data_IF_081490394475
#
_entry.id   IF_081490394475
#
_cell.length_a   1.000
_cell.length_b   1.000
_cell.length_c   1.000
_cell.angle_alpha   90.00
_cell.angle_beta   90.00
_cell.angle_gamma   90.00
#
_symmetry.space_group_name_H-M   'P 1'
#
loop_
_entity.id
_entity.type
_entity.pdbx_description
1 polymer ?
#
# COMPACT_ATOMS: atom_id res chain seq x y z
N UNK A 1 7.27 12.75 -58.47
CA UNK A 1 6.53 12.62 -57.53
C UNK A 1 7.70 12.23 -56.40
N UNK A 2 8.05 12.88 -55.59
CA UNK A 2 9.38 11.98 -54.91
C UNK A 2 8.56 11.58 -53.58
N UNK A 3 8.59 10.23 -53.49
CA UNK A 3 8.14 9.88 -52.40
C UNK A 3 8.24 9.72 -51.02
N UNK A 4 8.06 10.79 -50.29
CA UNK A 4 8.10 11.08 -48.93
C UNK A 4 8.65 10.18 -47.81
N UNK A 5 9.01 9.67 -47.89
CA UNK A 5 10.30 8.72 -47.06
C UNK A 5 9.42 9.23 -46.10
N UNK A 6 8.14 8.13 -45.14
CA UNK A 6 7.51 8.17 -44.10
C UNK A 6 8.41 7.87 -42.93
N UNK A 7 9.65 9.04 -42.33
CA UNK A 7 10.33 8.54 -41.07
C UNK A 7 9.60 7.99 -40.30
N UNK A 8 9.68 6.27 -40.21
CA UNK A 8 9.45 5.43 -38.66
C UNK A 8 9.00 5.89 -37.76
N UNK A 9 7.99 6.21 -36.91
CA UNK A 9 8.41 7.06 -35.45
C UNK A 9 9.61 5.68 -34.54
N UNK A 10 10.05 6.95 -33.74
CA UNK A 10 10.44 6.15 -32.73
C UNK A 10 9.31 5.34 -31.44
N UNK A 11 7.91 6.05 -31.94
CA UNK A 11 7.36 5.65 -30.79
C UNK A 11 7.08 6.21 -29.32
N UNK A 12 8.12 7.08 -29.08
CA UNK A 12 8.09 7.50 -27.73
C UNK A 12 7.91 9.16 -27.82
N UNK A 13 6.94 10.30 -27.00
CA UNK A 13 6.82 11.30 -26.97
C UNK A 13 7.18 11.96 -25.56
N UNK A 14 7.82 13.19 -25.84
CA UNK A 14 8.74 13.71 -24.41
C UNK A 14 7.51 14.89 -24.49
N UNK A 15 7.53 15.85 -23.01
CA UNK A 15 6.67 16.75 -22.64
C UNK A 15 7.77 18.05 -23.35
N UNK A 16 7.61 19.08 -24.42
CA UNK A 16 8.31 20.66 -24.75
C UNK A 16 6.95 21.24 -24.80
N UNK A 17 7.28 22.70 -23.88
CA UNK A 17 6.67 23.54 -23.78
C UNK A 17 5.29 22.97 -23.87
N UNK A 18 4.14 23.49 -24.77
CA UNK A 18 2.75 22.62 -23.99
C UNK A 18 2.27 21.88 -25.18
N UNK A 19 3.33 21.10 -25.38
CA UNK A 19 3.03 19.91 -25.99
C UNK A 19 4.09 18.87 -26.26
N UNK A 20 3.87 18.11 -26.83
CA UNK A 20 4.99 16.82 -26.96
C UNK A 20 6.13 17.04 -28.42
N UNK A 21 7.54 16.32 -28.03
CA UNK A 21 8.02 16.22 -29.10
C UNK A 21 8.08 14.62 -29.44
N UNK A 22 8.41 14.05 -30.83
CA UNK A 22 9.00 12.98 -30.61
C UNK A 22 10.75 12.83 -29.95
N UNK A 23 10.66 12.09 -29.29
CA UNK A 23 12.38 11.83 -29.05
C UNK A 23 12.94 10.94 -30.12
N UNK A 24 14.44 11.08 -30.57
CA UNK A 24 14.71 10.73 -31.71
C UNK A 24 16.01 10.11 -31.40
N UNK A 25 16.64 10.08 -30.23
CA UNK A 25 17.53 9.41 -29.89
C UNK A 25 17.74 7.83 -29.87
N UNK A 26 18.58 7.27 -29.37
CA UNK A 26 18.79 6.12 -28.92
C UNK A 26 17.96 5.61 -27.62
N UNK A 27 17.23 4.53 -27.94
CA UNK A 27 16.39 4.31 -26.60
C UNK A 27 16.83 2.82 -26.19
N UNK A 28 17.62 2.37 -26.43
CA UNK A 28 18.35 1.29 -26.25
C UNK A 28 17.66 -0.54 -26.84
N UNK A 29 17.21 -0.99 -26.29
CA UNK A 29 16.45 -2.24 -26.50
C UNK A 29 14.95 -1.85 -26.96
N UNK A 30 14.12 -0.11 -26.50
CA UNK A 30 12.95 -0.20 -26.99
C UNK A 30 12.23 -0.53 -24.96
N UNK A 31 12.41 -0.95 -24.23
CA UNK A 31 11.55 -1.27 -23.15
C UNK A 31 11.53 -0.09 -22.15
N UNK A 32 10.22 -0.13 -21.80
CA UNK A 32 9.86 1.19 -20.68
C UNK A 32 11.47 1.57 -19.68
N UNK A 33 11.78 0.65 -18.97
CA UNK A 33 13.61 0.88 -18.22
C UNK A 33 14.48 1.15 -18.89
N UNK A 34 14.32 0.99 -20.43
CA UNK A 34 15.70 1.40 -21.16
C UNK A 34 15.10 2.72 -21.57
N UNK A 35 13.98 3.43 -21.99
CA UNK A 35 13.44 4.54 -22.31
C UNK A 35 13.42 5.58 -20.95
N UNK A 36 13.33 4.74 -19.86
CA UNK A 36 12.70 5.49 -18.18
C UNK A 36 14.82 6.04 -18.17
N UNK A 37 15.44 4.69 -17.83
CA UNK A 37 17.36 5.08 -17.82
C UNK A 37 17.83 6.15 -18.52
N UNK A 38 17.21 6.41 -20.30
CA UNK A 38 17.47 7.27 -21.09
C UNK A 38 17.56 8.52 -20.64
N UNK A 39 16.48 8.79 -19.73
CA UNK A 39 15.95 10.37 -19.40
C UNK A 39 16.04 10.49 -17.57
N UNK A 40 17.26 9.65 -17.49
CA UNK A 40 18.00 9.58 -15.72
C UNK A 40 16.40 9.30 -15.17
N UNK A 41 15.86 8.14 -15.24
CA UNK A 41 15.26 8.00 -14.19
C UNK A 41 15.55 6.41 -14.29
N UNK A 42 15.18 5.90 -12.57
CA UNK A 42 14.95 4.73 -12.22
C UNK A 42 13.54 4.61 -12.24
N UNK A 43 13.13 3.02 -12.68
CA UNK A 43 11.81 2.82 -13.52
C UNK A 43 10.64 2.97 -11.91
N UNK A 44 10.73 2.58 -10.90
CA UNK A 44 10.32 3.19 -9.90
C UNK A 44 10.32 4.20 -9.41
N UNK A 45 10.48 5.29 -10.20
CA UNK A 45 10.24 6.83 -10.10
C UNK A 45 9.23 7.54 -10.66
N UNK A 46 8.78 6.28 -11.53
CA UNK A 46 7.72 6.15 -12.38
C UNK A 46 6.32 5.49 -12.22
N UNK A 47 5.87 5.74 -12.71
CA UNK A 47 3.89 5.30 -12.78
C UNK A 47 3.26 5.18 -14.03
N UNK A 48 3.69 3.69 -15.18
CA UNK A 48 2.67 3.53 -15.85
C UNK A 48 1.14 3.86 -15.78
N UNK A 49 0.52 4.36 -17.13
CA UNK A 49 -0.74 4.50 -16.75
C UNK A 49 -0.98 3.41 -17.96
N UNK A 50 -1.48 2.30 -18.61
CA UNK A 50 -1.61 1.64 -19.60
C UNK A 50 -2.66 1.41 -20.13
N UNK A 51 -2.98 1.60 -21.55
CA UNK A 51 -4.66 1.62 -22.38
C UNK A 51 -4.79 0.88 -23.64
N UNK A 52 -4.04 -0.27 -22.81
CA UNK A 52 -4.22 -1.67 -24.00
C UNK A 52 -6.16 -2.26 -24.65
N UNK A 53 -6.85 -1.96 -23.45
CA UNK A 53 -8.09 -1.96 -23.69
C UNK A 53 -8.95 -1.44 -24.95
N UNK A 54 -8.45 -0.49 -25.57
CA UNK A 54 -8.37 -0.03 -26.37
C UNK A 54 -8.14 -0.84 -27.93
N UNK A 55 -8.69 -1.65 -29.21
CA UNK A 55 -8.23 -1.61 -29.94
C UNK A 55 -7.13 -0.67 -30.82
N UNK A 56 -6.13 -1.44 -31.13
CA UNK A 56 -4.88 -0.43 -31.48
C UNK A 56 -4.97 1.08 -30.80
N UNK A 57 -4.26 1.51 -29.41
CA UNK A 57 -4.44 2.58 -28.97
C UNK A 57 -3.38 3.46 -29.59
N UNK A 58 -4.06 4.39 -30.16
CA UNK A 58 -2.84 5.27 -30.34
C UNK A 58 -2.04 5.93 -29.10
N UNK A 59 -2.06 5.63 -27.95
CA UNK A 59 -1.05 6.08 -26.94
C UNK A 59 -1.38 4.80 -26.23
N UNK A 60 -0.10 3.68 -25.84
CA UNK A 60 0.00 2.88 -25.44
C UNK A 60 0.08 2.63 -23.96
N UNK A 61 1.07 3.76 -23.99
CA UNK A 61 1.25 3.97 -21.71
C UNK A 61 1.93 5.47 -22.24
N UNK A 62 1.42 5.93 -20.80
CA UNK A 62 1.88 7.07 -20.22
C UNK A 62 2.71 7.22 -18.97
N UNK A 63 3.61 7.59 -18.76
CA UNK A 63 5.15 7.35 -17.63
C UNK A 63 4.76 8.51 -17.07
N UNK A 64 4.54 8.72 -15.86
CA UNK A 64 4.37 9.80 -14.55
C UNK A 64 5.58 9.80 -13.61
N UNK A 65 6.20 10.67 -13.90
CA UNK A 65 6.81 11.12 -12.34
C UNK A 65 5.96 10.30 -11.06
N UNK A 66 6.09 9.52 -9.83
CA UNK A 66 5.22 9.19 -8.81
C UNK A 66 4.77 10.46 -8.03
N UNK A 67 3.67 10.27 -7.79
CA UNK A 67 2.80 11.06 -6.75
C UNK A 67 2.33 12.43 -7.76
N UNK A 68 2.74 12.66 -9.00
CA UNK A 68 2.47 13.50 -9.84
C UNK A 68 1.95 13.72 -10.93
N UNK A 69 1.30 14.36 -11.21
CA UNK A 69 0.84 14.82 -12.76
C UNK A 69 1.76 14.86 -13.96
N UNK A 70 3.26 14.74 -13.58
CA UNK A 70 4.29 15.27 -14.16
C UNK A 70 4.49 13.93 -15.52
N UNK A 71 4.38 14.14 -16.93
CA UNK A 71 4.74 13.03 -17.37
C UNK A 71 5.90 13.27 -17.72
N UNK A 72 6.83 11.99 -17.74
CA UNK A 72 7.95 12.14 -18.37
C UNK A 72 8.21 11.51 -19.50
N UNK A 73 8.05 10.27 -19.98
CA UNK A 73 7.23 10.01 -21.59
C UNK A 73 6.20 9.37 -21.63
N UNK A 74 5.99 9.52 -23.07
CA UNK A 74 4.87 8.82 -23.54
C UNK A 74 5.16 7.33 -24.88
N UNK A 75 4.42 6.66 -24.43
CA UNK A 75 4.63 5.61 -25.55
C UNK A 75 3.40 5.64 -26.52
N UNK A 76 3.61 5.37 -27.58
CA UNK A 76 2.78 6.02 -28.80
C UNK A 76 2.62 3.96 -30.23
N UNK A 77 1.67 4.12 -30.63
CA UNK A 77 1.76 3.17 -32.16
C UNK A 77 2.83 4.10 -32.66
N UNK A 78 3.75 3.20 -33.40
CA UNK A 78 4.94 3.16 -34.50
C UNK A 78 4.10 4.36 -35.92
N UNK A 79 2.96 4.44 -36.06
CA UNK A 79 2.81 5.05 -36.68
C UNK A 79 2.29 6.77 -36.64
N UNK A 80 2.45 7.08 -35.36
CA UNK A 80 1.93 8.31 -34.63
C UNK A 80 3.39 9.07 -35.07
N UNK A 81 3.24 10.07 -35.67
CA UNK A 81 4.20 10.99 -35.93
C UNK A 81 3.60 12.29 -35.42
N UNK A 82 2.82 12.61 -34.69
CA UNK A 82 2.15 13.57 -33.92
C UNK A 82 1.54 13.39 -32.79
N UNK A 83 1.68 13.96 -31.22
CA UNK A 83 1.12 14.30 -30.42
C UNK A 83 0.43 15.19 -29.63
N UNK A 84 -0.86 15.92 -29.83
CA UNK A 84 -1.04 16.96 -29.14
C UNK A 84 -1.67 16.46 -28.05
N UNK A 85 -1.52 17.92 -27.21
CA UNK A 85 -2.47 18.04 -25.35
C UNK A 85 -3.39 17.90 -25.76
N UNK A 86 -4.46 17.79 -26.67
CA UNK A 86 -5.85 17.21 -26.80
C UNK A 86 -5.77 15.49 -26.58
N UNK A 87 -4.90 15.22 -27.30
CA UNK A 87 -4.92 13.36 -27.35
C UNK A 87 -4.47 12.96 -26.31
N UNK A 88 -3.39 13.50 -25.73
CA UNK A 88 -3.10 12.93 -24.32
C UNK A 88 -4.43 13.20 -23.29
N UNK A 89 -5.32 14.32 -23.02
CA UNK A 89 -6.57 14.58 -22.23
C UNK A 89 -6.87 13.75 -22.41
N UNK A 90 -7.26 13.16 -23.55
CA UNK A 90 -8.99 12.24 -23.97
C UNK A 90 -8.27 10.94 -23.46
N UNK A 91 -7.29 10.48 -23.37
CA UNK A 91 -6.79 8.77 -22.05
C UNK A 91 -6.68 9.28 -20.93
N UNK A 92 -5.73 10.36 -20.63
CA UNK A 92 -6.40 10.85 -19.00
C UNK A 92 -7.50 11.49 -18.38
N UNK A 93 -8.55 11.05 -19.71
CA UNK A 93 -10.17 11.90 -19.00
C UNK A 93 -10.42 11.77 -17.33
N UNK A 94 -10.12 10.16 -17.10
CA UNK A 94 -10.64 9.80 -15.38
C UNK A 94 -9.39 9.47 -14.77
N UNK A 95 -8.34 10.19 -15.18
CA UNK A 95 -6.81 10.14 -14.28
C UNK A 95 -7.27 10.82 -12.75
N UNK A 96 -7.06 10.28 -12.02
CA UNK A 96 -6.85 10.83 -10.42
C UNK A 96 -6.01 10.48 -9.82
N UNK A 97 -4.92 11.69 -9.33
CA UNK A 97 -4.03 11.27 -8.42
C UNK A 97 -4.38 10.36 -7.16
N UNK A 98 -5.40 11.01 -6.72
CA UNK A 98 -5.65 10.51 -5.29
C UNK A 98 -6.63 8.98 -5.87
N UNK A 99 -6.84 8.58 -7.17
CA UNK A 99 -7.26 7.24 -7.04
C UNK A 99 -6.04 6.39 -7.49
N UNK A 100 -4.90 6.81 -7.88
CA UNK A 100 -4.06 6.39 -8.04
C UNK A 100 -2.91 5.59 -6.86
N UNK A 101 -2.70 7.00 -6.43
CA UNK A 101 -2.28 7.10 -4.79
C UNK A 101 -3.20 6.59 -3.57
N UNK A 102 -3.65 6.03 -3.60
CA UNK A 102 -4.09 5.51 -2.28
C UNK A 102 -2.83 5.33 -1.09
N UNK A 103 -3.27 5.20 0.21
CA UNK A 103 -2.65 4.42 0.93
C UNK A 103 -1.52 3.38 0.12
N UNK A 104 -2.35 2.13 0.21
CA UNK A 104 -2.10 0.82 -0.40
C UNK A 104 -0.39 1.07 -1.25
N UNK A 105 -1.02 2.24 -1.89
CA UNK A 105 -0.17 1.97 -3.34
C UNK A 105 0.89 2.92 -3.09
N UNK A 106 1.01 3.87 -2.21
CA UNK A 106 1.86 4.91 -1.58
C UNK A 106 3.38 3.83 -0.71
N UNK A 107 2.39 2.90 0.39
CA UNK A 107 3.02 2.02 0.62
C UNK A 107 3.96 0.98 0.19
N UNK A 108 3.58 0.65 -0.97
CA UNK A 108 4.02 -0.24 -2.16
C UNK A 108 5.28 0.21 -3.17
N UNK A 109 5.22 2.00 -3.43
CA UNK A 109 5.88 2.53 -3.71
C UNK A 109 7.13 2.70 -2.83
N UNK A 110 7.16 3.00 -1.74
CA UNK A 110 8.04 3.71 -0.56
C UNK A 110 8.68 2.28 -0.21
N UNK A 111 8.32 1.36 -0.43
CA UNK A 111 8.76 -0.01 -0.18
C UNK A 111 9.66 -0.49 -0.55
N UNK A 112 9.54 -0.60 -2.29
CA UNK A 112 10.33 -0.82 -3.24
C UNK A 112 11.03 0.24 -3.52
N UNK A 113 11.26 1.30 -3.27
CA UNK A 113 12.54 2.19 -3.67
C UNK A 113 12.84 2.67 -2.09
N UNK A 114 12.64 1.68 -1.27
CA UNK A 114 14.15 1.83 -0.10
C UNK A 114 14.99 0.10 -0.24
N UNK A 115 13.98 -0.91 -0.72
CA UNK A 115 14.45 -1.82 -1.68
C UNK A 115 15.57 -1.47 -2.50
N UNK A 116 14.91 -0.45 -3.20
CA UNK A 116 16.07 -0.82 -4.39
C UNK A 116 17.18 0.17 -4.79
N UNK A 117 16.92 1.48 -3.64
CA UNK A 117 17.40 2.09 -3.16
C UNK A 117 17.40 3.62 -3.93
N UNK A 118 16.43 3.63 -4.80
CA UNK A 118 15.84 4.41 -5.86
C UNK A 118 15.23 5.97 -6.20
N UNK A 119 14.73 6.12 -4.47
CA UNK A 119 14.71 7.22 -4.55
C UNK A 119 15.26 8.28 -3.40
N UNK A 120 16.03 9.55 -3.91
CA UNK A 120 16.96 10.59 -3.57
C UNK A 120 16.28 11.15 -3.14
N UNK A 121 16.71 12.41 -2.21
CA UNK A 121 16.60 13.36 -1.80
C UNK A 121 16.01 14.70 -2.71
N UNK A 122 16.94 14.26 -4.08
CA UNK A 122 16.31 15.91 -5.24
C UNK A 122 15.03 15.52 -5.78
N UNK A 123 14.72 13.96 -6.05
CA UNK A 123 13.39 13.47 -6.64
C UNK A 123 12.44 13.75 -5.83
N UNK A 124 12.55 13.01 -4.69
CA UNK A 124 11.40 13.11 -3.69
C UNK A 124 11.17 14.68 -3.09
N UNK A 125 12.51 15.34 -3.25
CA UNK A 125 11.64 17.17 -2.83
C UNK A 125 10.92 17.35 -3.75
N UNK A 126 11.62 17.28 -5.47
CA UNK A 126 10.75 17.88 -6.45
C UNK A 126 9.01 17.07 -6.52
N UNK A 127 8.92 15.91 -6.03
CA UNK A 127 7.67 15.00 -6.42
C UNK A 127 6.81 15.83 -5.20
N UNK A 128 7.37 16.04 -4.06
CA UNK A 128 6.25 16.00 -3.02
C UNK A 128 6.44 17.38 -2.33
N UNK A 129 7.03 17.88 -3.29
CA UNK A 129 7.86 19.61 -2.70
C UNK A 129 7.99 19.63 -1.21
N UNK A 130 8.98 18.85 -0.74
CA UNK A 130 9.41 19.01 0.63
C UNK A 130 10.14 20.41 0.42
N UNK A 131 10.53 20.83 1.70
CA UNK A 131 11.44 22.10 2.12
C UNK A 131 12.08 21.92 2.80
N UNK A 132 13.47 22.85 2.80
CA UNK A 132 14.74 22.38 3.78
C UNK A 132 15.20 21.52 4.26
N UNK A 133 15.22 20.74 2.90
CA UNK A 133 15.99 18.71 3.33
C UNK A 133 17.50 19.12 2.63
N UNK A 134 17.71 18.01 3.85
CA UNK A 134 19.07 17.49 3.54
C UNK A 134 19.56 16.06 3.31
N UNK A 135 20.90 15.97 3.20
CA UNK A 135 21.20 14.16 2.77
C UNK A 135 20.66 13.48 4.21
N UNK A 136 20.24 13.87 5.17
CA UNK A 136 20.39 13.13 6.25
C UNK A 136 19.25 13.50 7.25
N UNK A 137 18.21 12.76 7.57
CA UNK A 137 17.35 12.68 8.12
C UNK A 137 15.90 12.97 8.34
N UNK A 138 15.19 13.31 9.12
CA UNK A 138 13.80 12.77 8.92
C UNK A 138 12.94 14.07 8.59
N UNK A 139 11.78 13.80 7.16
CA UNK A 139 11.78 15.00 6.73
C UNK A 139 9.71 14.67 6.09
N UNK A 140 8.79 15.29 6.64
CA UNK A 140 7.20 15.12 6.80
C UNK A 140 7.07 15.66 5.66
N UNK A 141 6.30 14.81 4.64
CA UNK A 141 5.48 14.95 3.36
C UNK A 141 4.41 15.06 3.75
N UNK A 142 3.43 16.33 3.78
CA UNK A 142 2.32 17.03 4.16
C UNK A 142 1.27 15.96 3.02
N UNK A 143 1.90 16.22 1.82
CA UNK A 143 0.99 15.48 -0.05
C UNK A 143 1.14 13.97 0.22
N UNK A 144 1.29 12.59 0.91
CA UNK A 144 1.54 12.14 1.02
C UNK A 144 1.53 11.19 2.70
N UNK A 145 1.06 12.35 3.62
CA UNK A 145 1.16 12.26 5.57
C UNK A 145 1.42 11.00 5.93
N UNK A 146 3.02 11.23 5.39
CA UNK A 146 4.12 10.43 6.01
C UNK A 146 5.86 10.82 6.50
N UNK A 147 6.25 10.23 7.39
CA UNK A 147 7.97 11.00 7.71
C UNK A 147 8.99 9.92 6.63
N UNK A 148 9.52 10.51 6.13
CA UNK A 148 10.60 9.63 5.00
C UNK A 148 11.59 10.39 5.68
N UNK A 149 12.85 8.65 5.86
CA UNK A 149 13.82 8.75 6.69
C UNK A 149 15.28 8.97 5.63
N UNK A 150 16.31 9.39 5.51
CA UNK A 150 17.25 9.66 4.65
C UNK A 150 18.87 9.67 4.82
N UNK A 151 19.59 8.28 4.26
CA UNK A 151 20.81 8.30 4.74
C UNK A 151 21.72 8.86 3.11
N UNK A 152 22.45 9.70 3.34
CA UNK A 152 23.23 9.81 2.16
C UNK A 152 22.66 10.38 0.94
N UNK A 153 21.45 11.11 1.49
CA UNK A 153 20.75 11.36 0.40
C UNK A 153 19.94 10.22 -0.24
N UNK A 154 19.55 9.05 -0.03
CA UNK A 154 18.80 7.91 -0.22
C UNK A 154 17.73 7.50 1.11
N UNK A 155 16.58 7.43 0.45
CA UNK A 155 14.90 7.09 1.37
C UNK A 155 15.94 5.89 2.43
N UNK A 156 16.00 5.19 3.19
CA UNK A 156 16.27 4.20 3.63
C UNK A 156 14.77 4.11 4.46
N UNK A 157 14.00 4.81 4.99
CA UNK A 157 13.02 4.43 5.57
C UNK A 157 11.79 5.02 5.54
N UNK A 158 10.53 4.89 5.93
CA UNK A 158 9.34 5.74 6.00
C UNK A 158 8.78 5.49 6.98
N UNK A 159 7.46 6.13 7.35
CA UNK A 159 6.51 6.25 8.34
C UNK A 159 5.30 6.77 8.37
N UNK A 160 4.02 6.30 8.21
CA UNK A 160 2.57 6.91 8.66
C UNK A 160 2.45 7.98 9.99
N UNK A 161 2.07 8.78 9.54
CA UNK A 161 2.30 10.00 10.48
C UNK A 161 1.13 9.66 11.40
N UNK A 162 0.02 9.03 11.26
CA UNK A 162 -1.17 8.87 11.83
C UNK A 162 -0.98 7.35 13.12
N UNK A 163 0.23 6.77 12.79
CA UNK A 163 0.98 5.48 13.28
C UNK A 163 0.26 4.24 12.91
N UNK A 164 -1.16 4.63 11.41
CA UNK A 164 -2.06 3.24 11.21
C UNK A 164 -1.06 2.61 10.44
N UNK A 165 -1.31 1.51 10.04
CA UNK A 165 -0.79 0.76 8.72
C UNK A 165 -1.67 0.63 7.80
N UNK A 166 -1.01 -0.02 6.01
CA UNK A 166 -1.91 0.55 4.86
C UNK A 166 -2.81 0.19 5.15
N UNK A 167 -3.55 -1.42 5.67
CA UNK A 167 -5.05 -1.84 5.50
C UNK A 167 -5.81 -1.13 6.60
N UNK A 168 -5.60 -0.42 7.72
CA UNK A 168 -6.44 0.11 8.49
C UNK A 168 -6.28 1.71 7.64
N UNK A 169 -5.13 2.31 7.18
CA UNK A 169 -6.05 3.67 6.51
C UNK A 169 -6.67 3.50 5.09
N UNK A 170 -6.80 2.45 4.59
CA UNK A 170 -7.03 1.83 3.12
C UNK A 170 -8.84 2.27 3.10
N UNK A 171 -8.90 1.30 4.80
CA UNK A 171 -10.54 0.88 5.72
C UNK A 171 -11.10 2.29 5.91
N UNK A 172 -10.25 2.78 6.51
CA UNK A 172 -11.14 4.83 6.52
C UNK A 172 -11.08 5.51 5.48
N UNK A 173 -9.98 5.14 4.18
CA UNK A 173 -10.57 5.88 2.91
C UNK A 173 -12.10 5.59 2.77
N UNK A 174 -12.37 3.48 2.25
CA UNK A 174 -13.04 2.86 1.66
C UNK A 174 -14.47 2.46 2.13
N UNK A 175 -14.15 2.52 4.09
CA UNK A 175 -15.49 1.85 4.30
C UNK A 175 -15.27 3.28 6.09
N UNK A 176 -14.99 4.20 5.84
CA UNK A 176 -15.19 4.94 7.29
C UNK A 176 -16.08 4.24 8.66
N UNK A 177 -17.21 3.62 7.97
CA UNK A 177 -18.24 3.50 9.41
C UNK A 177 -17.76 2.30 9.90
N UNK A 178 -17.20 1.26 9.48
CA UNK A 178 -16.52 -0.01 9.73
C UNK A 178 -15.12 0.57 10.59
N UNK A 179 -14.20 0.77 9.86
CA UNK A 179 -13.47 1.71 10.51
C UNK A 179 -13.31 2.63 12.05
N UNK A 180 -14.51 3.36 11.86
CA UNK A 180 -15.04 4.41 13.07
C UNK A 180 -15.38 3.25 14.19
N UNK A 181 -16.00 1.92 14.05
CA UNK A 181 -16.89 0.73 14.96
C UNK A 181 -15.35 0.53 15.37
N UNK A 182 -14.27 -0.09 14.54
CA UNK A 182 -13.47 -0.77 15.03
C UNK A 182 -12.19 0.32 15.78
N UNK A 183 -12.01 1.48 16.01
CA UNK A 183 -11.57 2.62 16.84
C UNK A 183 -12.38 2.83 17.70
N UNK A 184 -13.86 2.77 18.06
CA UNK A 184 -14.32 3.08 19.37
C UNK A 184 -14.21 1.81 20.02
N UNK A 185 -14.01 0.90 19.51
CA UNK A 185 -13.96 -0.36 20.49
C UNK A 185 -12.81 -0.24 20.93
N UNK A 186 -11.61 -0.03 20.00
CA UNK A 186 -10.31 -0.36 20.34
C UNK A 186 -9.84 1.14 21.56
N UNK A 187 -10.30 2.32 21.58
CA UNK A 187 -10.08 3.03 22.83
C UNK A 187 -11.16 2.98 24.10
N UNK A 188 -12.44 2.06 23.53
CA UNK A 188 -12.92 1.96 24.55
C UNK A 188 -12.20 0.70 25.93
N UNK A 189 -11.39 -0.21 25.30
CA UNK A 189 -10.27 -0.84 25.89
C UNK A 189 -9.22 -0.15 26.30
N UNK A 190 -8.50 0.83 25.37
CA UNK A 190 -7.32 1.48 25.93
C UNK A 190 -7.92 2.74 25.82
N UNK A 191 -8.55 3.19 27.13
CA UNK A 191 -8.86 4.75 26.51
C UNK A 191 -7.69 5.59 27.40
N UNK A 192 -6.47 5.08 27.85
CA UNK A 192 -5.82 5.92 28.36
C UNK A 192 -4.08 5.89 27.42
N UNK A 193 -4.33 4.45 26.71
CA UNK A 193 -3.12 4.10 25.98
C UNK A 193 -3.63 4.23 24.15
N UNK A 194 -2.87 5.02 23.98
CA UNK A 194 -2.93 5.68 22.25
C UNK A 194 -2.49 4.49 21.69
N UNK A 195 -0.88 3.97 22.03
CA UNK A 195 -0.03 3.25 20.96
C UNK A 195 -1.05 1.90 21.11
N UNK A 196 -1.50 0.92 22.29
CA UNK A 196 -2.20 -0.25 22.68
C UNK A 196 -3.58 0.04 21.57
N UNK A 197 -3.94 1.41 21.44
CA UNK A 197 -5.02 1.17 20.98
C UNK A 197 -4.99 1.44 19.38
N UNK A 198 -4.27 1.91 18.70
CA UNK A 198 -3.58 2.07 17.54
C UNK A 198 -3.14 0.88 17.07
N UNK A 199 -2.28 -0.05 17.96
CA UNK A 199 -2.14 -1.67 17.41
C UNK A 199 -3.25 -2.31 17.21
N UNK A 200 -4.19 -2.06 18.27
CA UNK A 200 -5.39 -3.15 17.91
C UNK A 200 -6.18 -2.87 16.88
N UNK A 201 -6.36 -0.79 16.64
CA UNK A 201 -6.69 -1.04 15.05
C UNK A 201 -6.23 -1.41 14.06
N UNK A 202 -4.79 -1.85 13.93
CA UNK A 202 -4.33 -1.85 13.09
C UNK A 202 -4.47 -3.63 12.75
N UNK A 203 -4.45 -4.25 13.81
CA UNK A 203 -4.60 -5.58 13.74
C UNK A 203 -5.94 -5.93 13.05
N UNK A 204 -7.09 -5.56 13.83
CA UNK A 204 -8.68 -5.86 13.57
C UNK A 204 -8.64 -5.61 12.40
N UNK A 205 -8.64 -4.18 11.77
CA UNK A 205 -8.20 -3.50 9.73
C UNK A 205 -7.60 -4.56 9.69
N UNK A 206 -6.43 -4.80 9.61
CA UNK A 206 -5.25 -6.11 8.77
C UNK A 206 -6.41 -7.27 8.90
N UNK A 207 -6.77 -7.52 9.54
CA UNK A 207 -8.01 -9.13 10.08
C UNK A 207 -9.02 -8.50 9.19
N UNK A 208 -9.87 -7.93 9.17
CA UNK A 208 -11.26 -7.87 8.63
C UNK A 208 -10.69 -7.64 6.69
N UNK A 209 -9.44 -6.96 6.45
CA UNK A 209 -9.07 -6.87 4.93
C UNK A 209 -8.57 -8.52 4.41
N UNK A 210 -8.75 -9.76 5.39
CA UNK A 210 -7.93 -10.85 5.03
C UNK A 210 -9.10 -12.20 5.32
N UNK A 211 -10.42 -11.42 5.98
CA UNK A 211 -11.83 -12.46 5.93
C UNK A 211 -12.38 -12.22 4.99
N UNK A 212 -12.57 -13.30 4.09
CA UNK A 212 -13.57 -13.39 3.04
C UNK A 212 -15.23 -13.22 3.79
N UNK A 213 -15.88 -12.49 2.59
CA UNK A 213 -16.84 -11.45 3.15
C UNK A 213 -17.06 -10.77 4.34
N UNK A 214 -15.38 -10.63 4.78
CA UNK A 214 -15.61 -9.78 5.97
C UNK A 214 -16.52 -10.05 7.23
N UNK A 215 -17.47 -8.94 7.58
CA UNK A 215 -18.70 -8.98 8.67
C UNK A 215 -19.89 -9.89 8.04
N UNK A 216 -20.35 -10.55 6.98
CA UNK A 216 -20.70 -11.30 6.06
C UNK A 216 -20.50 -12.75 5.89
N UNK A 217 -19.25 -12.93 6.73
CA UNK A 217 -18.40 -14.33 6.91
C UNK A 217 -19.55 -15.29 8.00
N UNK A 218 -19.67 -16.50 7.80
CA UNK A 218 -20.57 -16.96 8.68
C UNK A 218 -20.42 -17.42 9.80
N UNK A 219 -18.86 -17.18 10.25
CA UNK A 219 -18.57 -17.70 11.74
C UNK A 219 -18.46 -16.32 12.56
N UNK A 220 -18.60 -15.06 12.24
CA UNK A 220 -18.55 -13.90 12.53
C UNK A 220 -19.61 -13.70 14.06
N UNK A 221 -20.51 -14.96 13.75
CA UNK A 221 -21.39 -14.84 15.03
C UNK A 221 -20.80 -15.35 16.17
N UNK A 222 -19.77 -16.77 16.18
CA UNK A 222 -18.88 -17.60 16.69
C UNK A 222 -17.86 -16.66 17.81
N UNK A 223 -17.72 -15.14 16.80
CA UNK A 223 -16.53 -14.64 17.76
C UNK A 223 -17.12 -13.01 18.29
N UNK A 224 -18.52 -12.67 18.08
CA UNK A 224 -18.76 -12.26 19.00
C UNK A 224 -18.71 -11.70 20.45
N UNK A 225 -18.14 -10.30 20.91
CA UNK A 225 -18.24 -9.71 21.90
C UNK A 225 -19.35 -8.86 22.58
N UNK A 226 -19.64 -8.99 24.09
CA UNK A 226 -20.17 -8.33 24.92
C UNK A 226 -20.63 -7.35 24.37
N UNK A 227 -19.68 -6.16 23.66
CA UNK A 227 -20.06 -5.28 23.29
C UNK A 227 -20.46 -4.80 21.79
N UNK A 228 -21.16 -6.09 21.52
CA UNK A 228 -21.76 -6.23 20.21
C UNK A 228 -20.66 -6.35 18.90
N UNK A 229 -19.12 -6.04 19.31
CA UNK A 229 -17.77 -6.04 18.78
C UNK A 229 -17.79 -7.50 18.36
N UNK A 230 -17.06 -7.51 17.08
CA UNK A 230 -16.72 -9.08 16.94
C UNK A 230 -15.00 -9.14 16.89
N UNK A 231 -13.85 -9.80 17.50
CA UNK A 231 -12.83 -9.99 16.83
C UNK A 231 -12.32 -11.14 16.34
N UNK A 232 -12.21 -9.56 14.48
CA UNK A 232 -12.10 -10.09 13.73
C UNK A 232 -10.69 -11.63 13.37
N UNK A 233 -9.27 -10.82 14.55
CA UNK A 233 -8.55 -11.28 14.27
C UNK A 233 -8.70 -13.04 14.39
N UNK A 234 -9.38 -13.50 15.91
CA UNK A 234 -9.26 -14.24 16.33
C UNK A 234 -10.13 -15.46 15.42
N UNK A 235 -10.99 -14.58 14.59
CA UNK A 235 -12.32 -15.48 13.51
C UNK A 235 -11.21 -16.13 12.40
N UNK A 236 -9.71 -14.92 12.23
CA UNK A 236 -8.86 -15.34 11.12
C UNK A 236 -8.17 -16.84 11.51
N UNK A 237 -7.67 -17.11 12.92
CA UNK A 237 -7.33 -17.62 13.37
C UNK A 237 -7.45 -19.10 13.21
N UNK A 238 -9.02 -19.04 13.94
CA UNK A 238 -9.58 -20.11 13.96
C UNK A 238 -9.92 -20.76 12.73
N UNK A 239 -10.82 -19.86 11.85
CA UNK A 239 -11.22 -20.41 10.64
C UNK A 239 -10.04 -20.57 9.30
N UNK A 240 -9.08 -19.32 9.32
CA UNK A 240 -8.57 -18.87 7.84
C UNK A 240 -7.04 -19.29 8.57
N UNK A 241 -6.38 -20.54 9.18
CA UNK A 241 -5.23 -20.50 9.78
C UNK A 241 -4.10 -19.46 10.03
N UNK A 242 -4.89 -18.42 10.66
CA UNK A 242 -3.97 -17.45 10.64
C UNK A 242 -2.66 -17.33 11.74
N UNK A 243 -1.44 -17.37 11.66
CA UNK A 243 -1.02 -17.38 13.21
C UNK A 243 -1.07 -16.05 14.15
N UNK A 244 -0.87 -17.14 15.44
CA UNK A 244 -0.69 -15.95 16.26
C UNK A 244 0.34 -16.60 17.60
N UNK A 245 0.85 -15.64 18.38
CA UNK A 245 1.53 -15.69 19.26
C UNK A 245 0.81 -15.51 20.76
N UNK A 246 1.24 -15.71 21.92
CA UNK A 246 0.47 -15.49 23.35
C UNK A 246 0.35 -14.05 23.47
N UNK A 247 1.63 -13.55 23.45
CA UNK A 247 1.48 -12.13 23.59
C UNK A 247 0.21 -11.73 22.90
N UNK A 248 0.33 -11.54 21.20
CA UNK A 248 -0.92 -11.11 20.60
C UNK A 248 -2.36 -11.46 21.06
N UNK A 249 -2.27 -12.44 21.22
CA UNK A 249 -3.81 -13.08 21.91
C UNK A 249 -4.66 -12.22 23.54
N UNK A 250 -3.28 -12.19 24.34
CA UNK A 250 -3.62 -11.55 25.00
C UNK A 250 -4.08 -10.06 24.78
N UNK A 251 -3.34 -9.55 24.07
CA UNK A 251 -3.51 -8.01 23.58
C UNK A 251 -4.92 -7.71 23.03
N UNK A 252 -5.32 -8.78 22.20
CA UNK A 252 -6.66 -8.65 21.21
C UNK A 252 -7.85 -8.83 22.01
N UNK A 253 -7.83 -9.76 23.08
CA UNK A 253 -8.85 -10.60 23.82
C UNK A 253 -8.95 -9.75 25.26
N UNK A 254 -8.18 -8.41 25.62
CA UNK A 254 -8.02 -7.65 27.11
C UNK A 254 -8.46 -8.76 28.14
N UNK A 255 -7.71 -9.50 28.14
CA UNK A 255 -7.78 -10.99 29.87
C UNK A 255 -9.10 -11.26 29.24
N UNK A 256 -10.24 -11.23 28.91
CA UNK A 256 -11.46 -11.56 28.87
C UNK A 256 -11.35 -13.37 28.34
N UNK A 257 -10.62 -13.93 28.89
CA UNK A 257 -10.16 -15.57 29.08
C UNK A 257 -9.61 -16.09 30.40
N UNK A 258 -9.81 -17.59 30.39
CA UNK A 258 -9.40 -17.80 31.57
C UNK A 258 -8.40 -19.28 31.21
N UNK A 259 -7.13 -18.78 32.07
CA UNK A 259 -5.84 -19.51 31.85
C UNK A 259 -6.29 -21.12 32.74
N UNK A 260 -6.01 -22.24 32.04
CA UNK A 260 -5.85 -23.11 32.89
C UNK A 260 -3.92 -23.86 32.74
N UNK A 261 -2.98 -23.25 33.63
CA UNK A 261 -1.68 -24.05 33.04
C UNK A 261 -1.52 -25.26 34.27
N UNK A 262 -1.41 -26.40 33.49
CA UNK A 262 -0.62 -27.71 34.25
C UNK A 262 0.95 -27.17 34.83
N UNK A 263 1.05 -26.99 35.71
CA UNK A 263 3.04 -26.74 36.32
C UNK A 263 4.06 -27.79 35.25
N UNK A 264 3.32 -28.74 35.13
CA UNK A 264 3.70 -30.29 34.53
C UNK A 264 3.83 -29.88 32.79
N UNK A 265 3.05 -29.51 32.45
CA UNK A 265 2.94 -29.58 31.02
C UNK A 265 3.86 -28.07 30.32
N UNK A 266 4.10 -28.54 29.12
CA UNK A 266 4.87 -27.35 28.22
C UNK A 266 3.66 -26.85 26.76
N UNK A 267 2.40 -26.96 27.35
CA UNK A 267 1.12 -26.14 27.04
C UNK A 267 0.34 -25.18 27.89
N UNK A 268 0.44 -24.11 27.69
CA UNK A 268 -0.63 -22.91 27.95
C UNK A 268 -2.31 -23.31 27.35
N UNK A 269 -2.96 -23.47 28.30
CA UNK A 269 -4.42 -23.74 27.99
C UNK A 269 -5.16 -22.27 28.20
N UNK A 270 -5.73 -22.03 27.18
CA UNK A 270 -6.53 -20.87 27.62
C UNK A 270 -8.05 -21.10 26.48
N UNK A 271 -8.97 -20.79 27.90
CA UNK A 271 -10.38 -20.74 27.64
C UNK A 271 -10.83 -19.30 27.04
N UNK A 272 -11.80 -19.44 26.24
CA UNK A 272 -12.46 -17.80 25.40
C UNK A 272 -13.18 -18.11 24.95
N UNK A 273 -14.95 -17.91 25.51
CA UNK A 273 -16.19 -18.39 25.66
C UNK A 273 -16.19 -19.86 24.93
N UNK A 274 -16.37 -20.20 23.92
CA UNK A 274 -16.51 -21.38 23.03
C UNK A 274 -15.25 -22.20 22.79
N UNK A 275 -14.48 -21.38 22.83
CA UNK A 275 -12.89 -22.13 22.49
C UNK A 275 -11.89 -22.21 23.45
N UNK A 276 -11.43 -23.26 23.14
CA UNK A 276 -9.97 -23.47 24.10
C UNK A 276 -8.79 -23.77 23.16
N UNK A 277 -7.70 -22.60 23.53
CA UNK A 277 -6.66 -22.71 22.76
C UNK A 277 -5.21 -23.53 23.61
N UNK A 278 -4.44 -23.74 22.99
CA UNK A 278 -3.27 -24.38 22.97
C UNK A 278 -1.85 -23.93 22.75
N UNK A 279 -1.18 -23.18 23.57
CA UNK A 279 -0.10 -22.06 23.39
C UNK A 279 0.99 -23.15 23.82
N UNK A 280 2.21 -23.17 23.44
CA UNK A 280 3.43 -23.18 23.38
C UNK A 280 4.01 -22.59 24.59
N UNK A 281 4.20 -23.05 25.75
CA UNK A 281 5.41 -22.33 26.80
C UNK A 281 6.20 -21.28 26.26
N UNK A 282 7.44 -22.33 25.08
CA UNK A 282 8.40 -21.66 25.04
C UNK A 282 8.74 -20.64 23.87
N UNK A 283 7.97 -20.88 22.73
CA UNK A 283 7.80 -20.02 21.66
C UNK A 283 7.11 -19.14 21.63
N UNK A 284 5.65 -19.59 22.32
CA UNK A 284 4.14 -18.87 22.64
C UNK A 284 3.28 -18.97 21.33
N UNK A 285 3.95 -20.00 20.38
CA UNK A 285 2.67 -20.39 19.22
C UNK A 285 1.80 -20.93 19.74
N UNK A 286 0.61 -20.57 18.78
CA UNK A 286 -0.91 -21.30 19.04
C UNK A 286 -0.34 -22.69 18.16
N UNK A 287 -0.76 -24.09 19.08
CA UNK A 287 -0.10 -25.27 18.35
C UNK A 287 -1.80 -25.86 18.10
N UNK A 288 -2.96 -25.10 18.56
CA UNK A 288 -4.17 -26.05 17.97
C UNK A 288 -5.80 -25.23 18.88
N UNK A 289 -6.22 -25.42 18.83
CA UNK A 289 -7.61 -24.52 19.18
C UNK A 289 -8.64 -25.81 19.02
N UNK A 290 -9.93 -25.32 19.98
CA UNK A 290 -11.07 -26.49 20.21
C UNK A 290 -12.34 -25.86 19.96
N UNK A 291 -13.01 -25.71 19.85
CA UNK A 291 -14.76 -24.91 19.73
C UNK A 291 -15.07 -26.42 20.87
N UNK A 292 -16.11 -25.88 21.92
CA UNK A 292 -16.48 -26.27 22.70
C UNK A 292 -18.40 -26.53 22.85
N UNK A 293 -18.59 -27.21 22.71
CA UNK A 293 -20.24 -27.31 22.69
C UNK A 293 -21.08 -27.19 23.73
#
# INVERSE_FOLDING_TARGET
MPFFNKRKSSGIFIPKGNGFVEYTGDIGNGSIASVAECFGYKIDQLHSEHFYENIKPKIYTIEFEVFTRKIAFIVTDANVSYLSQKDVNKYLKNFSLKKVYNTLRIDDILTQAVENGSFDVEFLSKVLKLSNISLNGMFYSEKIETYLYFTNGILTNFQMDDGLVPYSRHLKEVNKTIFNWIFELAYKYWPNDDFKAKREINIQCEAWSRIPKAFGNEYINLHRTENGGSNLHMLLVCHYGYPINLTQFDEINHGRYHISSDETSNVITIQMGIFIYYFDKFDESLLSFEQVM
#
